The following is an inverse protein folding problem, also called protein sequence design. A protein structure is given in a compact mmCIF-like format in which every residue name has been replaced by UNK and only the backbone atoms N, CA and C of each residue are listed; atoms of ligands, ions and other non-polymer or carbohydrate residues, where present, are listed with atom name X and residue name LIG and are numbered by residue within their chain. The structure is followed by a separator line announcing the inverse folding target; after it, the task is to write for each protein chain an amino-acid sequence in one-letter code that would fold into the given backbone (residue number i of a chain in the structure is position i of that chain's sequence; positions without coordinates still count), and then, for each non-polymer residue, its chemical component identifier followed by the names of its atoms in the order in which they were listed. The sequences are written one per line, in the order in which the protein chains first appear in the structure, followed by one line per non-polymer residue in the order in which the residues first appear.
data_IF_373777772884
#
_entry.id   IF_373777772884
#
_cell.length_a   1.000
_cell.length_b   1.000
_cell.length_c   1.000
_cell.angle_alpha   90.00
_cell.angle_beta   90.00
_cell.angle_gamma   90.00
#
_symmetry.space_group_name_H-M   'P 1'
#
loop_
_entity.id
_entity.type
_entity.pdbx_description
1 polymer ?
#
# COMPACT_ATOMS: atom_id res chain seq x y z
N UNK A 1 1.73 45.08 -58.18
CA UNK A 1 1.40 44.88 -56.57
C UNK A 1 0.47 43.84 -56.28
N UNK A 2 -0.58 44.39 -56.92
CA UNK A 2 -1.79 43.22 -56.00
C UNK A 2 -1.97 41.95 -56.36
N UNK A 3 -1.07 41.61 -57.39
CA UNK A 3 -0.62 40.15 -57.62
C UNK A 3 0.26 39.17 -57.19
N UNK A 4 1.29 39.63 -56.86
CA UNK A 4 2.76 39.49 -55.76
C UNK A 4 1.82 39.35 -54.12
N UNK A 5 1.22 40.58 -53.44
CA UNK A 5 0.50 40.17 -52.47
C UNK A 5 -0.08 39.06 -52.33
N UNK A 6 -1.07 38.56 -53.23
CA UNK A 6 -1.74 37.14 -53.37
C UNK A 6 -1.17 35.90 -53.55
N UNK A 7 0.28 36.25 -54.53
CA UNK A 7 0.95 34.90 -54.31
C UNK A 7 2.08 34.87 -52.57
N UNK A 8 2.06 35.46 -52.29
CA UNK A 8 2.50 36.16 -50.69
C UNK A 8 1.91 35.69 -49.88
N UNK A 9 0.69 35.80 -49.88
CA UNK A 9 -0.36 35.20 -48.74
C UNK A 9 -0.86 33.65 -48.90
N UNK A 10 -0.71 33.57 -50.36
CA UNK A 10 -0.65 31.93 -51.11
C UNK A 10 0.88 31.42 -50.07
N UNK A 11 1.60 31.74 -50.21
CA UNK A 11 3.20 30.95 -49.75
C UNK A 11 3.42 31.24 -48.23
N UNK A 12 2.53 31.44 -47.91
CA UNK A 12 2.12 32.05 -46.24
C UNK A 12 1.15 31.30 -45.49
N UNK A 13 0.43 30.49 -45.65
CA UNK A 13 -0.40 29.82 -45.30
C UNK A 13 -0.25 28.97 -45.06
N UNK A 14 0.66 27.77 -45.73
CA UNK A 14 1.00 26.73 -44.94
C UNK A 14 2.32 27.04 -43.69
N UNK A 15 2.56 28.06 -44.22
CA UNK A 15 3.41 28.00 -43.07
C UNK A 15 2.82 28.34 -41.48
N UNK A 16 1.65 29.06 -41.34
CA UNK A 16 0.92 29.31 -40.26
C UNK A 16 0.63 28.25 -39.78
N UNK A 17 0.31 26.54 -40.84
CA UNK A 17 -0.18 25.69 -40.60
C UNK A 17 1.12 24.86 -39.73
N UNK A 18 2.20 24.70 -40.05
CA UNK A 18 3.38 24.29 -39.77
C UNK A 18 3.66 25.10 -38.28
N UNK A 19 3.41 26.18 -38.37
CA UNK A 19 3.87 26.87 -36.98
C UNK A 19 2.49 26.76 -35.76
N UNK A 20 1.32 26.26 -35.81
CA UNK A 20 0.44 25.80 -35.11
C UNK A 20 1.06 24.44 -34.62
N UNK A 21 1.23 24.08 -33.76
CA UNK A 21 2.03 22.70 -33.44
C UNK A 21 1.30 21.80 -33.51
N UNK A 22 1.73 20.46 -33.75
CA UNK A 22 0.77 19.17 -33.37
C UNK A 22 0.09 18.71 -32.66
N UNK A 23 -0.10 19.71 -31.33
CA UNK A 23 -0.64 19.50 -30.16
C UNK A 23 -2.63 19.31 -30.52
N UNK A 24 -3.08 19.71 -31.29
CA UNK A 24 -4.55 20.18 -32.04
C UNK A 24 -5.07 18.50 -32.89
N UNK A 25 -3.57 17.86 -33.85
CA UNK A 25 -3.89 16.72 -34.18
C UNK A 25 -4.06 15.35 -33.36
N UNK A 26 -3.09 15.48 -32.30
CA UNK A 26 -3.54 13.79 -31.73
C UNK A 26 -4.03 14.05 -30.30
N UNK A 27 -5.37 13.40 -30.08
CA UNK A 27 -5.76 12.95 -28.80
C UNK A 27 -5.02 12.77 -27.55
N UNK A 28 -4.74 13.32 -26.80
CA UNK A 28 -4.60 12.71 -24.98
C UNK A 28 -5.34 11.51 -25.13
N UNK A 29 -4.30 10.29 -24.91
CA UNK A 29 -4.58 9.24 -24.73
C UNK A 29 -4.68 8.17 -23.43
N UNK A 30 -5.78 8.88 -22.44
CA UNK A 30 -5.63 8.37 -21.00
C UNK A 30 -6.50 6.88 -20.52
N UNK A 31 -5.83 6.50 -19.94
CA UNK A 31 -6.17 4.70 -19.22
C UNK A 31 -6.98 5.09 -17.78
N UNK A 32 -8.17 4.61 -17.79
CA UNK A 32 -8.54 4.55 -16.31
C UNK A 32 -9.23 3.64 -16.06
N UNK A 33 -8.76 2.74 -15.02
CA UNK A 33 -8.32 1.57 -14.38
C UNK A 33 -9.81 1.45 -13.54
N UNK A 34 -11.04 0.72 -13.96
CA UNK A 34 -12.26 1.05 -13.40
C UNK A 34 -11.84 -0.05 -12.19
N UNK A 35 -11.89 0.76 -11.21
CA UNK A 35 -12.47 -0.01 -10.00
C UNK A 35 -13.61 -0.87 -9.82
N UNK A 36 -13.76 -1.99 -9.29
CA UNK A 36 -14.72 -2.21 -8.52
C UNK A 36 -14.45 -3.14 -6.91
N UNK A 37 -15.24 -3.17 -6.32
CA UNK A 37 -15.45 -4.05 -5.50
C UNK A 37 -15.19 -5.83 -5.33
N UNK A 38 -13.98 -6.03 -5.22
CA UNK A 38 -13.20 -7.61 -5.52
C UNK A 38 -14.14 -8.45 -4.20
N UNK A 39 -14.46 -8.06 -3.41
CA UNK A 39 -15.15 -9.05 -2.64
C UNK A 39 -16.19 -8.67 -1.82
N UNK A 40 -17.23 -9.32 -2.60
CA UNK A 40 -18.74 -9.24 -2.51
C UNK A 40 -18.90 -9.64 -1.19
N UNK A 41 -18.41 -10.25 -0.16
CA UNK A 41 -18.68 -10.33 1.40
C UNK A 41 -18.78 -9.16 2.22
N UNK A 42 -17.71 -7.99 1.79
CA UNK A 42 -17.62 -6.72 2.69
C UNK A 42 -17.94 -5.94 1.81
N UNK A 43 -19.35 -5.53 1.39
CA UNK A 43 -19.95 -5.07 0.60
C UNK A 43 -20.56 -3.92 1.65
N UNK A 44 -20.79 -3.67 2.85
CA UNK A 44 -21.07 -2.73 3.57
C UNK A 44 -20.31 -2.29 4.58
N UNK A 45 -19.38 -1.07 4.05
CA UNK A 45 -18.44 -0.51 5.02
C UNK A 45 -19.05 1.05 6.08
N UNK A 46 -18.10 0.87 6.72
CA UNK A 46 -18.22 1.84 8.32
C UNK A 46 -16.74 2.62 7.98
N UNK A 47 -16.59 3.99 8.12
CA UNK A 47 -15.29 4.65 8.01
C UNK A 47 -15.24 5.66 9.40
N UNK A 48 -14.30 5.52 10.36
CA UNK A 48 -14.26 5.78 11.43
C UNK A 48 -13.24 7.37 11.27
N UNK A 49 -13.47 7.85 11.87
CA UNK A 49 -12.37 9.46 12.33
C UNK A 49 -10.99 8.79 12.01
N UNK A 50 -10.08 9.40 11.32
CA UNK A 50 -8.47 9.11 11.29
C UNK A 50 -8.00 9.58 12.40
N UNK A 51 -7.22 8.62 13.02
CA UNK A 51 -6.07 8.61 14.02
C UNK A 51 -5.16 9.64 13.33
N UNK A 52 -4.78 10.87 14.24
CA UNK A 52 -3.32 11.98 14.50
C UNK A 52 -2.57 10.81 14.66
N UNK A 53 -1.23 10.34 13.85
CA UNK A 53 -0.19 9.77 14.57
C UNK A 53 1.22 10.74 13.88
N UNK A 54 0.50 11.90 13.21
CA UNK A 54 1.62 12.63 12.64
C UNK A 54 2.55 13.60 13.33
N UNK A 55 3.34 14.46 13.05
CA UNK A 55 4.17 15.67 13.42
C UNK A 55 3.32 16.61 13.76
N UNK A 56 2.07 16.62 12.63
CA UNK A 56 1.69 17.83 12.75
C UNK A 56 0.30 17.95 13.39
N UNK A 57 -0.29 18.89 14.82
CA UNK A 57 -1.37 18.46 15.54
C UNK A 57 -2.44 19.05 14.98
N UNK A 58 -2.62 19.58 13.88
CA UNK A 58 -3.77 20.66 13.83
C UNK A 58 -4.78 19.59 12.97
N UNK A 59 -4.05 18.22 12.64
CA UNK A 59 -4.87 17.68 11.32
C UNK A 59 -5.84 16.69 12.05
N UNK A 60 -7.18 17.41 11.27
CA UNK A 60 -8.08 17.13 11.23
C UNK A 60 -8.57 15.98 10.84
N UNK A 61 -8.41 14.66 11.50
CA UNK A 61 -8.64 13.22 11.17
C UNK A 61 -10.37 12.82 10.94
N UNK A 62 -11.18 13.38 10.90
CA UNK A 62 -12.85 13.98 10.56
C UNK A 62 -12.49 14.42 8.96
N UNK A 63 -11.91 14.70 8.08
CA UNK A 63 -11.32 15.43 7.21
C UNK A 63 -11.12 14.67 6.09
N UNK A 64 -10.19 13.77 7.10
CA UNK A 64 -9.57 12.66 5.95
C UNK A 64 -10.86 11.01 5.80
N UNK A 65 -11.64 10.92 6.98
CA UNK A 65 -12.40 10.04 6.53
C UNK A 65 -13.71 10.09 5.80
N UNK A 66 -13.84 11.75 6.18
CA UNK A 66 -14.91 12.12 5.27
C UNK A 66 -14.44 12.06 3.79
N UNK A 67 -12.88 12.48 3.57
CA UNK A 67 -12.62 12.35 1.95
C UNK A 67 -12.23 10.92 1.60
N UNK A 68 -11.98 10.05 2.16
CA UNK A 68 -12.15 8.59 1.77
C UNK A 68 -13.86 7.76 2.06
N UNK A 69 -14.13 8.44 2.76
CA UNK A 69 -15.82 7.79 2.56
C UNK A 69 -16.46 8.27 1.13
N UNK A 70 -15.76 9.78 0.68
CA UNK A 70 -16.57 10.11 -0.53
C UNK A 70 -15.75 9.53 -1.69
N UNK A 71 -15.11 8.77 -1.54
CA UNK A 71 -13.89 8.17 -2.66
C UNK A 71 -14.64 6.82 -2.68
N UNK A 72 -14.70 6.21 -1.66
CA UNK A 72 -15.30 4.90 -1.67
C UNK A 72 -16.46 4.85 -2.25
N UNK A 73 -17.00 5.58 -1.81
CA UNK A 73 -18.66 5.76 -2.51
C UNK A 73 -18.60 5.40 -3.82
N UNK A 74 -17.70 6.52 -4.74
CA UNK A 74 -17.53 6.62 -6.03
C UNK A 74 -17.32 4.94 -6.70
N UNK A 75 -17.05 4.06 -5.69
CA UNK A 75 -17.10 2.63 -6.04
C UNK A 75 -18.09 1.71 -6.56
N UNK A 76 -18.38 0.98 -7.55
CA UNK A 76 -19.43 0.48 -7.53
C UNK A 76 -19.06 -1.26 -6.44
N UNK A 77 -20.36 -1.34 -5.82
CA UNK A 77 -20.38 -2.69 -4.89
C UNK A 77 -20.05 -2.47 -3.43
N UNK A 78 -20.18 -0.43 -3.12
CA UNK A 78 -19.60 -0.58 -1.97
C UNK A 78 -20.80 0.49 -1.48
N UNK A 79 -21.25 -0.25 0.08
CA UNK A 79 -22.18 0.56 0.76
C UNK A 79 -21.72 1.57 1.47
N UNK A 80 -21.34 2.76 1.75
CA UNK A 80 -20.53 3.35 2.85
C UNK A 80 -21.74 3.87 3.83
N UNK A 81 -21.31 3.54 5.18
CA UNK A 81 -21.71 4.54 6.41
C UNK A 81 -21.21 5.86 6.61
N UNK A 82 -22.65 6.75 6.68
CA UNK A 82 -21.55 8.59 6.92
C UNK A 82 -21.14 8.08 8.07
N UNK A 83 -20.06 9.26 7.94
CA UNK A 83 -18.99 8.90 9.23
C UNK A 83 -19.67 9.98 10.49
N UNK A 84 -20.71 10.77 10.36
CA UNK A 84 -21.41 11.39 11.28
C UNK A 84 -22.30 10.25 12.11
N UNK A 85 -22.56 9.10 11.77
CA UNK A 85 -23.52 8.00 11.94
C UNK A 85 -22.51 7.07 12.75
N UNK A 86 -21.40 6.67 12.34
CA UNK A 86 -20.54 6.01 13.42
C UNK A 86 -19.68 6.53 14.20
N UNK A 87 -19.52 8.31 14.60
CA UNK A 87 -19.04 9.19 15.51
C UNK A 87 -19.92 8.94 16.48
N UNK A 88 -21.54 9.51 15.95
CA UNK A 88 -22.45 8.82 16.90
C UNK A 88 -22.62 7.41 17.73
N UNK A 89 -22.63 6.45 17.12
CA UNK A 89 -22.47 5.02 17.43
C UNK A 89 -21.17 4.77 18.25
N UNK A 90 -19.93 5.40 17.83
CA UNK A 90 -18.84 5.29 18.73
C UNK A 90 -18.87 6.41 20.13
N UNK A 91 -19.57 7.68 20.11
CA UNK A 91 -20.17 8.16 21.15
C UNK A 91 -21.05 7.57 22.15
N UNK A 92 -22.13 6.42 21.75
CA UNK A 92 -23.41 6.12 22.42
C UNK A 92 -22.13 4.95 23.31
N UNK A 93 -21.07 4.11 22.55
CA UNK A 93 -20.63 3.03 22.94
C UNK A 93 -19.69 3.57 23.74
N UNK A 94 -18.82 4.83 24.10
CA UNK A 94 -18.32 5.16 24.44
C UNK A 94 -16.51 4.86 24.15
N UNK A 95 -16.27 4.45 22.39
CA UNK A 95 -15.24 4.53 22.28
C UNK A 95 -15.03 5.79 21.76
N UNK A 96 -13.38 5.75 22.22
CA UNK A 96 -12.46 7.07 22.26
C UNK A 96 -11.28 6.45 21.71
N UNK A 97 -10.42 5.17 21.50
CA UNK A 97 -9.62 4.99 20.47
C UNK A 97 -10.27 3.16 20.02
N UNK A 98 -9.73 3.12 19.04
CA UNK A 98 -10.21 1.98 18.32
C UNK A 98 -8.73 0.28 18.03
N UNK A 99 -7.87 1.06 19.00
CA UNK A 99 -6.88 0.01 19.28
C UNK A 99 -7.13 -1.51 19.66
N UNK A 100 -8.29 -1.82 19.69
CA UNK A 100 -8.57 -3.20 20.51
C UNK A 100 -9.24 -3.59 19.11
N UNK A 101 -8.80 -4.66 18.13
CA UNK A 101 -9.88 -5.21 17.56
C UNK A 101 -11.16 -5.96 17.98
N UNK A 102 -11.28 -5.93 19.08
CA UNK A 102 -12.41 -6.39 19.35
C UNK A 102 -13.59 -5.55 19.71
N UNK A 103 -13.20 -4.29 19.86
CA UNK A 103 -14.10 -2.67 20.07
C UNK A 103 -14.16 -2.46 18.51
N UNK A 104 -13.96 -2.83 17.46
CA UNK A 104 -13.52 -2.54 16.55
C UNK A 104 -14.79 -3.72 15.84
N UNK A 105 -14.65 -4.50 16.17
CA UNK A 105 -15.75 -5.66 15.70
C UNK A 105 -16.86 -5.10 16.66
N UNK A 106 -17.30 -4.89 17.62
CA UNK A 106 -18.45 -4.76 18.32
C UNK A 106 -18.86 -3.45 18.07
N UNK A 107 -18.27 -2.38 17.59
CA UNK A 107 -18.60 -0.84 16.55
C UNK A 107 -19.47 -1.67 15.38
N UNK A 108 -18.67 -2.86 14.54
CA UNK A 108 -18.86 -3.10 13.26
C UNK A 108 -20.71 -3.85 13.30
N UNK A 109 -21.14 -4.29 14.49
CA UNK A 109 -21.80 -5.06 14.88
C UNK A 109 -23.21 -4.38 15.47
N UNK A 110 -22.54 -3.79 16.05
CA UNK A 110 -23.85 -2.17 16.68
C UNK A 110 -24.12 -1.88 15.21
N UNK A 111 -23.46 -1.38 13.91
CA UNK A 111 -23.65 -0.74 12.90
C UNK A 111 -24.29 -1.67 11.71
N UNK A 112 -24.94 -2.93 12.06
CA UNK A 112 -24.57 -3.61 11.03
C UNK A 112 -24.02 -3.58 9.81
N UNK A 113 -22.53 -3.34 10.17
CA UNK A 113 -21.76 -3.46 8.77
C UNK A 113 -20.67 -4.67 8.70
N UNK A 114 -20.69 -4.87 6.98
CA UNK A 114 -19.57 -6.03 6.65
C UNK A 114 -17.70 -5.84 7.55
N UNK A 115 -17.69 -4.50 7.25
CA UNK A 115 -16.34 -4.35 7.54
C UNK A 115 -16.12 -3.05 7.99
N UNK A 116 -15.61 -2.76 8.89
CA UNK A 116 -14.86 -0.78 9.60
C UNK A 116 -13.87 -0.80 9.37
N UNK A 117 -13.30 0.31 8.14
CA UNK A 117 -11.90 1.00 8.51
C UNK A 117 -11.73 1.88 9.20
N UNK A 118 -10.74 1.57 9.98
CA UNK A 118 -9.47 2.25 10.75
C UNK A 118 -8.40 2.80 10.05
N UNK A 119 -8.44 3.98 9.87
CA UNK A 119 -7.51 5.24 9.18
C UNK A 119 -6.42 5.74 10.27
N UNK A 120 -5.31 5.73 9.98
CA UNK A 120 -4.42 6.64 10.68
C UNK A 120 -3.61 7.26 9.83
N UNK A 121 -3.50 8.87 10.38
CA UNK A 121 -2.30 10.23 9.04
C UNK A 121 -0.92 9.84 10.09
N UNK A 122 -0.01 9.20 9.46
CA UNK A 122 1.30 8.67 9.59
C UNK A 122 2.12 10.13 9.67
N UNK A 123 1.53 10.67 8.20
CA UNK A 123 2.60 11.95 8.09
C UNK A 123 1.58 12.87 7.36
N UNK A 124 2.01 14.15 7.42
CA UNK A 124 1.22 15.65 6.61
C UNK A 124 2.15 16.33 6.63
N UNK A 125 2.09 17.22 5.53
CA UNK A 125 2.63 18.50 5.23
C UNK A 125 1.71 19.05 4.24
N UNK A 126 0.70 20.09 4.80
CA UNK A 126 0.42 20.92 3.99
C UNK A 126 1.30 21.79 2.57
N UNK A 127 2.18 22.16 3.17
CA UNK A 127 3.49 22.94 2.86
C UNK A 127 3.84 22.42 1.37
N UNK A 128 4.00 23.01 0.30
CA UNK A 128 4.56 22.37 -0.95
C UNK A 128 5.93 22.09 -0.86
N UNK A 129 6.88 20.87 -0.89
CA UNK A 129 5.88 20.11 -2.07
C UNK A 129 4.86 18.99 -0.66
N UNK A 130 3.44 19.33 -0.65
CA UNK A 130 2.77 18.58 -0.09
C UNK A 130 3.03 16.84 0.35
N UNK A 131 2.97 16.62 1.56
CA UNK A 131 3.47 15.06 1.72
C UNK A 131 1.75 14.72 2.43
N UNK A 132 1.65 13.46 2.49
CA UNK A 132 0.10 12.55 3.49
C UNK A 132 1.05 11.24 2.94
N UNK A 133 1.21 10.85 4.29
CA UNK A 133 0.88 9.65 5.00
C UNK A 133 -0.12 8.96 5.59
N UNK A 134 -0.69 7.66 4.98
CA UNK A 134 -2.29 7.15 5.52
C UNK A 134 -1.56 5.49 5.84
N UNK A 135 -2.25 5.28 6.47
CA UNK A 135 -1.94 3.99 6.94
C UNK A 135 -3.74 3.63 7.45
N UNK A 136 -4.46 2.58 6.54
CA UNK A 136 -5.56 1.85 6.68
C UNK A 136 -5.45 0.41 6.72
N UNK A 137 -6.15 0.23 7.55
CA UNK A 137 -6.58 -1.16 8.22
C UNK A 137 -8.36 -1.43 8.33
N UNK A 138 -8.63 -2.45 7.41
CA UNK A 138 -10.19 -3.05 7.41
C UNK A 138 -10.15 -4.16 8.46
N UNK A 139 -11.06 -4.10 9.51
CA UNK A 139 -11.54 -5.17 10.02
C UNK A 139 -12.75 -5.85 9.55
N UNK A 140 -13.14 -6.89 9.40
CA UNK A 140 -14.05 -7.11 9.09
C UNK A 140 -15.23 -7.73 10.53
N UNK A 141 -15.99 -7.43 10.47
CA UNK A 141 -17.35 -7.53 11.82
C UNK A 141 -17.01 -9.29 11.66
N UNK A 142 -16.96 -9.93 10.95
CA UNK A 142 -17.18 -11.10 11.04
C UNK A 142 -16.12 -11.99 11.38
N UNK A 143 -15.85 -12.76 12.78
CA UNK A 143 -14.03 -13.28 12.97
C UNK A 143 -14.12 -14.35 12.24
N UNK A 144 -14.65 -14.56 11.19
CA UNK A 144 -14.30 -16.27 10.46
C UNK A 144 -13.74 -15.76 9.19
N UNK A 145 -13.38 -14.41 9.14
CA UNK A 145 -12.89 -13.93 7.97
C UNK A 145 -11.60 -13.79 7.59
N UNK A 146 -11.47 -14.60 6.47
CA UNK A 146 -9.56 -14.51 6.39
C UNK A 146 -8.77 -13.34 6.32
N UNK A 147 -7.55 -13.18 5.54
CA UNK A 147 -6.80 -12.05 5.90
C UNK A 147 -6.59 -11.74 4.14
N UNK A 148 -6.55 -10.73 3.91
CA UNK A 148 -6.89 -10.74 2.16
C UNK A 148 -5.46 -9.91 2.17
N UNK A 149 -4.33 -10.50 1.53
CA UNK A 149 -2.89 -9.99 1.72
C UNK A 149 -2.89 -9.64 -0.21
N UNK A 150 -2.03 -8.80 -0.52
CA UNK A 150 -1.64 -8.14 -1.60
C UNK A 150 -1.39 -9.77 -2.69
N UNK A 151 -1.94 -9.60 -4.07
CA UNK A 151 -1.94 -10.40 -4.82
C UNK A 151 -3.13 -11.49 -4.52
N UNK A 152 -4.07 -11.07 -3.74
CA UNK A 152 -5.43 -11.93 -3.22
C UNK A 152 -6.45 -11.55 -4.54
N UNK A 153 -7.13 -12.14 -5.34
CA UNK A 153 -7.41 -12.36 -6.52
C UNK A 153 -7.35 -12.58 -7.99
N UNK A 154 -5.49 -11.68 -8.26
CA UNK A 154 -5.19 -11.72 -8.94
C UNK A 154 -5.42 -12.61 -10.16
N UNK A 155 -5.57 -12.64 -11.47
CA UNK A 155 -5.13 -13.64 -12.14
C UNK A 155 -3.98 -14.64 -12.66
N UNK A 156 -3.09 -15.08 -11.61
CA UNK A 156 -2.10 -15.68 -11.47
C UNK A 156 -2.39 -17.01 -12.72
N UNK A 157 -0.99 -17.76 -12.79
CA UNK A 157 -1.47 -18.38 -14.37
C UNK A 157 -2.40 -18.55 -15.35
N UNK A 158 -2.62 -17.02 -15.24
CA UNK A 158 -3.19 -16.98 -16.86
C UNK A 158 -2.78 -15.92 -17.46
N UNK A 159 -2.96 -15.88 -18.97
CA UNK A 159 -2.62 -14.96 -20.05
C UNK A 159 -2.23 -13.33 -19.20
N UNK A 160 -3.53 -13.24 -18.67
CA UNK A 160 -3.89 -11.82 -17.82
C UNK A 160 -3.06 -11.86 -17.03
N UNK A 161 -1.94 -12.72 -16.54
CA UNK A 161 -0.71 -12.25 -15.10
C UNK A 161 0.20 -11.47 -15.68
N UNK A 162 0.63 -11.00 -17.30
CA UNK A 162 1.55 -10.69 -17.98
C UNK A 162 1.03 -8.84 -17.48
N UNK A 163 0.00 -8.68 -17.72
CA UNK A 163 -0.38 -7.11 -16.73
C UNK A 163 -0.52 -6.65 -15.48
N UNK A 164 -0.33 -7.50 -14.69
CA UNK A 164 -0.41 -7.39 -13.27
C UNK A 164 1.10 -6.41 -13.17
N UNK A 165 0.73 -5.39 -12.59
CA UNK A 165 2.42 -4.54 -12.05
C UNK A 165 3.07 -5.11 -11.58
N UNK A 166 4.28 -4.66 -11.59
CA UNK A 166 5.73 -5.78 -11.01
C UNK A 166 5.62 -5.19 -9.73
N UNK A 167 5.39 -4.23 -9.09
CA UNK A 167 5.21 -3.33 -7.61
C UNK A 167 3.94 -4.46 -6.92
N UNK A 168 2.93 -4.92 -7.39
CA UNK A 168 2.15 -5.88 -6.84
C UNK A 168 2.07 -7.31 -7.30
N UNK A 169 2.92 -7.89 -8.24
CA UNK A 169 3.32 -8.96 -8.15
C UNK A 169 4.86 -8.96 -6.60
N UNK A 170 5.87 -8.27 -6.50
CA UNK A 170 6.31 -7.74 -5.68
C UNK A 170 5.91 -8.31 -4.18
N UNK A 171 5.21 -7.61 -3.84
CA UNK A 171 4.15 -7.38 -2.81
C UNK A 171 3.13 -8.20 -2.17
N UNK A 172 2.89 -9.25 -3.24
CA UNK A 172 2.01 -10.54 -3.21
C UNK A 172 3.56 -11.84 -2.81
N UNK A 173 4.49 -11.88 -3.50
CA UNK A 173 4.99 -12.59 -3.10
C UNK A 173 6.08 -12.54 -1.87
N UNK A 174 6.33 -11.23 -0.97
CA UNK A 174 6.57 -10.85 0.23
C UNK A 174 5.58 -11.04 1.02
N UNK A 175 4.45 -10.79 0.57
CA UNK A 175 2.92 -11.47 1.63
C UNK A 175 3.09 -12.99 1.87
N UNK A 176 3.82 -13.50 0.50
CA UNK A 176 3.53 -15.31 0.90
C UNK A 176 4.65 -15.95 1.51
N UNK A 177 6.02 -15.31 1.36
CA UNK A 177 7.22 -15.23 1.85
C UNK A 177 7.08 -15.01 3.85
N UNK A 178 6.09 -13.77 3.85
CA UNK A 178 5.98 -13.72 5.42
C UNK A 178 5.22 -14.89 6.06
N UNK A 179 4.42 -14.86 5.33
CA UNK A 179 2.93 -15.93 6.05
C UNK A 179 3.78 -17.43 5.96
N UNK A 180 4.47 -17.71 5.15
CA UNK A 180 5.33 -19.36 5.37
C UNK A 180 6.34 -19.08 6.26
N UNK A 181 7.06 -17.71 6.11
CA UNK A 181 7.96 -17.67 7.55
C UNK A 181 7.37 -17.37 8.88
N UNK A 182 6.36 -17.07 9.17
CA UNK A 182 5.87 -16.96 10.37
C UNK A 182 5.01 -18.73 10.84
N UNK A 183 5.36 -19.17 10.15
CA UNK A 183 4.77 -20.71 10.66
C UNK A 183 6.19 -21.40 10.67
N UNK A 184 6.85 -20.91 10.38
CA UNK A 184 8.45 -21.49 10.82
C UNK A 184 9.54 -20.40 11.71
N UNK A 185 9.10 -19.35 12.30
CA UNK A 185 9.31 -18.75 13.45
C UNK A 185 9.31 -19.22 14.47
N UNK A 186 10.47 -19.16 15.44
CA UNK A 186 10.82 -19.67 16.38
C UNK A 186 9.97 -19.05 17.70
N UNK A 187 8.45 -19.51 18.14
CA UNK A 187 7.82 -18.84 19.25
C UNK A 187 8.67 -18.84 20.51
N UNK A 188 9.83 -18.10 21.16
CA UNK A 188 10.26 -17.72 22.14
C UNK A 188 9.26 -18.10 23.15
N UNK A 189 8.88 -19.32 23.83
CA UNK A 189 8.57 -19.45 25.09
C UNK A 189 8.90 -19.00 26.21
N UNK A 190 8.57 -18.35 26.94
CA UNK A 190 9.71 -18.48 28.48
C UNK A 190 10.00 -16.72 28.39
N UNK A 191 9.51 -15.50 27.93
CA UNK A 191 9.95 -14.19 28.92
C UNK A 191 8.92 -13.98 29.77
N UNK A 192 9.08 -13.90 30.81
CA UNK A 192 8.19 -13.67 31.85
C UNK A 192 7.51 -12.51 31.18
N UNK A 193 6.31 -12.38 31.33
CA UNK A 193 5.21 -10.91 31.27
C UNK A 193 5.95 -10.23 32.33
N UNK A 194 6.70 -9.08 32.03
CA UNK A 194 6.70 -8.00 32.60
C UNK A 194 5.38 -7.53 33.39
N UNK A 195 5.72 -8.25 34.67
CA UNK A 195 4.23 -7.38 35.55
C UNK A 195 4.13 -6.04 35.96
N UNK A 196 3.73 -5.58 35.57
CA UNK A 196 3.54 -4.12 35.89
C UNK A 196 3.22 -4.20 37.54
N UNK A 197 4.31 -3.83 38.26
CA UNK A 197 4.57 -3.31 39.30
C UNK A 197 3.02 -2.18 39.91
N UNK A 198 1.69 -2.92 40.15
CA UNK A 198 1.37 -2.53 40.86
C UNK A 198 1.43 -2.05 42.29
N UNK A 199 1.69 -0.85 43.27
CA UNK A 199 2.18 -0.66 44.20
C UNK A 199 1.28 -1.30 45.49
N UNK A 200 1.26 -1.83 46.23
CA UNK A 200 1.36 -1.63 47.63
C UNK A 200 2.28 -2.40 48.85
N UNK A 201 3.23 -1.80 49.27
CA UNK A 201 4.61 -2.26 50.84
C UNK A 201 3.33 -3.30 51.58
N UNK A 202 4.30 -3.72 53.07
CA UNK A 202 5.41 -3.36 53.34
C UNK A 202 6.19 -4.17 53.71
N UNK A 203 7.58 -3.52 53.47
CA UNK A 203 8.78 -3.84 54.46
C UNK A 203 8.94 -4.84 55.86
N UNK A 204 9.63 -5.57 55.61
CA UNK A 204 10.37 -6.85 56.67
C UNK A 204 11.33 -6.94 56.15
N UNK A 205 12.62 -6.55 57.38
CA UNK A 205 14.02 -6.43 57.60
C UNK A 205 15.17 -7.29 56.90
N UNK A 206 16.44 -6.88 56.62
CA UNK A 206 17.46 -7.43 56.17
C UNK A 206 18.44 -7.96 57.29
N UNK A 207 19.10 -9.21 56.70
CA UNK A 207 20.13 -9.89 57.55
C UNK A 207 20.74 -10.22 56.94
N UNK A 208 21.90 -10.85 57.08
CA UNK A 208 23.41 -9.57 56.69
C UNK A 208 24.46 -10.63 56.27
N UNK A 209 25.27 -9.76 55.25
CA UNK A 209 26.41 -10.13 54.62
C UNK A 209 27.45 -10.10 55.20
N UNK A 210 28.25 -11.43 55.60
CA UNK A 210 29.70 -11.18 56.78
C UNK A 210 30.97 -9.79 55.62
N UNK A 211 31.01 -9.08 56.10
CA UNK A 211 32.27 -8.13 55.90
C UNK A 211 33.40 -8.77 56.44
N UNK A 212 34.09 -8.76 55.40
CA UNK A 212 35.84 -9.31 55.48
C UNK A 212 36.43 -8.38 55.02
N UNK A 213 37.62 -7.48 55.85
CA UNK A 213 38.26 -6.53 55.77
C UNK A 213 39.60 -6.47 54.76
N UNK A 214 40.16 -5.89 54.20
CA UNK A 214 40.75 -4.50 54.44
C UNK A 214 41.69 -3.73 53.87
N UNK A 215 41.31 -2.29 53.32
CA UNK A 215 42.07 -1.01 53.04
C UNK A 215 43.41 -0.95 52.23
N UNK A 216 44.02 0.28 52.44
CA UNK A 216 43.48 1.06 51.16
C UNK A 216 45.09 1.20 50.06
N UNK A 217 44.91 2.50 49.25
CA UNK A 217 46.07 3.36 48.90
C UNK A 217 45.61 4.16 47.69
N UNK A 218 45.13 5.42 48.09
CA UNK A 218 46.31 6.71 48.15
C UNK A 218 45.83 7.39 46.41
N UNK A 219 45.37 8.33 46.04
CA UNK A 219 45.83 9.23 45.21
C UNK A 219 46.78 10.24 44.78
N UNK A 220 47.04 10.04 43.36
CA UNK A 220 47.27 11.15 42.79
C UNK A 220 47.53 11.60 41.14
N UNK A 221 47.67 12.94 40.68
CA UNK A 221 47.05 13.23 39.05
C UNK A 221 48.21 13.49 38.10
N UNK A 222 47.60 13.11 36.74
CA UNK A 222 48.74 13.61 36.06
C UNK A 222 47.95 14.20 34.83
N UNK A 223 48.90 15.46 34.63
CA UNK A 223 48.59 16.20 33.10
C UNK A 223 48.93 15.36 31.82
N UNK A 224 48.38 15.54 30.50
CA UNK A 224 48.55 16.62 29.58
C UNK A 224 50.31 16.12 28.75
N UNK A 225 50.15 15.62 27.40
CA UNK A 225 50.15 16.26 26.29
C UNK A 225 50.43 15.07 24.70
N UNK A 226 49.87 15.71 24.00
CA UNK A 226 50.72 14.94 22.62
C UNK A 226 49.48 13.97 21.62
N UNK A 227 49.20 15.35 20.47
CA UNK A 227 49.09 14.79 19.03
C UNK A 227 50.05 14.32 18.08
N UNK A 228 50.24 13.74 16.87
CA UNK A 228 48.80 13.51 15.95
C UNK A 228 48.74 11.96 15.52
N UNK A 229 47.59 11.57 14.86
CA UNK A 229 47.42 10.77 13.33
C UNK A 229 48.20 9.76 12.98
N UNK A 230 47.26 8.68 12.58
CA UNK A 230 47.93 7.54 11.35
C UNK A 230 46.21 7.03 11.11
N UNK A 231 46.13 6.38 9.63
CA UNK A 231 45.09 6.44 8.67
C UNK A 231 44.76 5.19 8.56
N UNK A 232 43.40 4.64 8.50
CA UNK A 232 42.61 3.42 7.56
C UNK A 232 43.25 3.17 6.00
N UNK A 233 43.72 1.81 6.18
CA UNK A 233 44.44 1.82 4.63
C UNK A 233 42.75 1.25 4.03
N UNK A 234 42.20 1.54 2.65
CA UNK A 234 41.29 0.86 2.08
C UNK A 234 42.03 -0.09 1.29
N UNK A 235 40.97 -1.26 0.71
CA UNK A 235 42.00 -1.94 -0.79
C UNK A 235 41.43 -1.53 -2.01
N UNK A 236 42.18 -1.41 -3.07
CA UNK A 236 41.81 -1.49 -4.27
C UNK A 236 42.83 -2.24 -5.36
N UNK A 237 42.38 -2.57 -6.80
CA UNK A 237 43.12 -3.03 -7.46
C UNK A 237 42.91 -4.51 -7.38
N UNK A 238 42.09 -5.56 -8.20
CA UNK A 238 42.06 -5.26 -9.88
C UNK A 238 42.87 -6.25 -10.52
N UNK A 239 42.85 -7.25 -11.45
CA UNK A 239 43.84 -7.99 -12.16
C UNK A 239 42.78 -8.67 -13.57
N UNK A 240 43.09 -8.21 -14.94
CA UNK A 240 42.75 -8.74 -16.41
C UNK A 240 42.67 -10.19 -16.77
N UNK A 241 41.92 -10.68 -17.11
CA UNK A 241 41.81 -11.64 -18.65
C UNK A 241 42.80 -12.64 -18.89
N UNK A 242 42.03 -13.52 -19.20
CA UNK A 242 42.43 -14.02 -20.50
C UNK A 242 42.09 -15.43 -20.44
N UNK A 243 40.80 -15.75 -21.53
CA UNK A 243 41.22 -16.84 -22.75
C UNK A 243 39.84 -18.33 -22.95
N UNK A 244 40.04 -18.47 -23.77
CA UNK A 244 38.85 -18.92 -24.90
C UNK A 244 37.23 -19.26 -24.37
N UNK A 245 36.29 -19.17 -25.25
CA UNK A 245 36.23 -19.73 -26.41
C UNK A 245 35.16 -20.31 -27.23
N UNK A 246 34.27 -19.72 -28.36
CA UNK A 246 33.34 -20.30 -28.96
C UNK A 246 31.72 -20.74 -27.95
N UNK A 247 30.58 -20.91 -28.65
CA UNK A 247 30.00 -20.75 -30.02
C UNK A 247 28.35 -20.47 -29.44
N UNK A 248 27.92 -19.86 -30.45
CA UNK A 248 26.63 -19.97 -30.66
C UNK A 248 25.58 -21.37 -30.91
N UNK A 249 25.00 -22.17 -30.89
CA UNK A 249 24.19 -23.00 -31.91
C UNK A 249 22.68 -22.58 -31.71
N UNK A 250 21.64 -22.56 -32.39
CA UNK A 250 20.83 -22.64 -32.58
C UNK A 250 19.54 -23.46 -32.50
N UNK A 251 18.26 -23.78 -32.28
CA UNK A 251 16.92 -23.99 -32.91
C UNK A 251 17.78 -25.58 -33.97
N UNK A 252 17.19 -26.77 -33.37
CA UNK A 252 16.66 -27.78 -34.31
C UNK A 252 15.14 -28.28 -33.71
N UNK A 253 14.21 -28.55 -34.43
CA UNK A 253 12.61 -28.78 -33.97
C UNK A 253 12.89 -30.26 -34.50
N UNK A 254 12.04 -30.86 -33.65
CA UNK A 254 11.32 -32.31 -34.32
C UNK A 254 10.03 -32.94 -33.66
N UNK A 255 9.28 -32.75 -34.95
CA UNK A 255 8.04 -33.47 -34.36
C UNK A 255 7.83 -34.87 -33.86
N UNK A 256 6.83 -34.84 -33.57
CA UNK A 256 5.90 -36.08 -33.42
C UNK A 256 6.11 -37.64 -31.94
N UNK A 257 5.31 -37.57 -31.01
CA UNK A 257 4.50 -38.21 -31.32
C UNK A 257 3.54 -38.77 -29.93
N UNK A 258 2.02 -38.31 -30.21
CA UNK A 258 1.61 -37.89 -28.72
C UNK A 258 0.99 -39.99 -28.40
N UNK A 259 0.85 -40.02 -27.06
CA UNK A 259 -0.18 -40.17 -26.84
C UNK A 259 -0.62 -39.82 -25.07
N UNK A 260 -2.15 -39.61 -25.11
CA UNK A 260 -2.97 -40.05 -24.00
C UNK A 260 -2.36 -40.65 -22.66
N UNK A 261 -2.26 -39.63 -21.57
CA UNK A 261 -2.64 -40.59 -20.58
C UNK A 261 -2.05 -40.09 -19.12
N UNK A 262 -2.70 -39.55 -18.29
CA UNK A 262 -2.51 -38.96 -17.12
C UNK A 262 -1.65 -38.27 -16.43
N UNK A 263 -1.99 -36.72 -16.29
CA UNK A 263 -1.51 -36.47 -15.04
C UNK A 263 -1.71 -36.99 -14.03
N UNK A 264 -0.52 -37.58 -13.19
CA UNK A 264 -0.07 -37.77 -11.68
C UNK A 264 1.07 -36.75 -11.97
N UNK A 265 0.60 -35.79 -11.18
CA UNK A 265 0.83 -34.83 -10.23
C UNK A 265 1.76 -35.69 -9.02
N UNK A 266 3.40 -35.50 -9.59
CA UNK A 266 3.82 -36.26 -8.13
C UNK A 266 4.09 -35.64 -7.21
N UNK A 267 3.34 -36.01 -6.06
CA UNK A 267 3.25 -35.08 -4.64
C UNK A 267 4.67 -35.48 -4.53
N UNK A 268 5.22 -34.71 -4.42
CA UNK A 268 6.63 -33.85 -3.42
C UNK A 268 5.96 -33.73 -2.12
N UNK A 269 4.81 -34.73 -0.83
CA UNK A 269 4.83 -34.84 -0.02
C UNK A 269 6.08 -34.76 0.84
N UNK A 270 6.53 -33.70 0.75
CA UNK A 270 7.49 -33.08 1.96
C UNK A 270 6.45 -32.40 2.66
N UNK A 271 6.00 -33.12 4.16
CA UNK A 271 4.78 -32.59 4.94
C UNK A 271 4.99 -31.61 5.31
N UNK A 272 4.60 -30.04 4.71
CA UNK A 272 4.29 -29.10 5.22
C UNK A 272 3.60 -28.72 6.33
N UNK A 273 3.59 -27.78 7.24
CA UNK A 273 3.00 -27.78 8.48
C UNK A 273 1.28 -27.64 8.02
N UNK A 274 0.10 -28.16 9.13
CA UNK A 274 -0.91 -28.22 8.57
C UNK A 274 -1.66 -26.52 8.40
N UNK A 275 -0.79 -25.70 8.47
CA UNK A 275 -1.28 -24.38 8.66
C UNK A 275 -0.26 -23.73 7.52
N UNK A 276 0.25 -24.38 6.64
CA UNK A 276 1.29 -23.92 5.58
C UNK A 276 0.64 -22.87 4.73
N UNK A 277 0.85 -22.11 4.02
CA UNK A 277 -0.35 -21.39 3.09
C UNK A 277 0.13 -22.09 1.74
N UNK A 278 -0.50 -22.72 0.75
CA UNK A 278 -0.70 -22.83 -0.31
C UNK A 278 0.53 -21.86 -1.31
N UNK A 279 0.80 -22.40 -2.20
CA UNK A 279 1.19 -21.20 -3.10
C UNK A 279 0.55 -20.80 -4.02
N UNK A 280 -0.78 -21.63 -4.11
CA UNK A 280 -1.92 -21.24 -4.69
C UNK A 280 -3.28 -20.29 -3.76
N UNK A 281 -2.20 -19.75 -2.64
CA UNK A 281 -3.09 -19.03 -1.23
C UNK A 281 -3.37 -17.86 -1.78
N UNK A 282 -3.34 -17.13 -3.18
CA UNK A 282 -3.88 -15.46 -4.12
C UNK A 282 -4.77 -15.88 -4.48
N UNK A 283 -5.39 -17.51 -5.26
CA UNK A 283 -6.43 -17.15 -5.79
C UNK A 283 -7.84 -18.26 -4.54
N UNK A 284 -8.78 -17.71 -4.73
CA UNK A 284 -9.93 -17.79 -3.43
C UNK A 284 -10.33 -19.56 -4.53
N UNK A 285 -10.29 -20.50 -3.39
CA UNK A 285 -11.02 -21.88 -3.70
C UNK A 285 -12.25 -21.47 -3.99
N UNK A 286 -12.66 -22.15 -5.49
CA UNK A 286 -13.48 -22.83 -5.89
C UNK A 286 -15.00 -23.02 -5.06
N UNK A 287 -16.44 -22.93 -5.52
CA UNK A 287 -17.47 -22.84 -4.63
C UNK A 287 -17.28 -24.36 -4.49
N UNK A 288 -17.27 -24.77 -2.93
CA UNK A 288 -17.53 -26.40 -2.38
C UNK A 288 -18.93 -26.05 -1.75
N UNK A 289 -19.40 -27.75 -1.78
CA UNK A 289 -20.42 -28.06 -1.01
C UNK A 289 -20.41 -27.68 0.55
N UNK A 290 -19.21 -28.27 0.87
CA UNK A 290 -19.16 -27.93 2.20
C UNK A 290 -18.36 -26.69 3.02
N UNK A 291 -19.17 -25.52 3.73
CA UNK A 291 -18.18 -24.44 4.29
C UNK A 291 -17.08 -24.67 4.71
N UNK A 292 -16.05 -24.11 4.68
CA UNK A 292 -14.45 -24.15 5.02
C UNK A 292 -14.93 -23.79 7.05
N UNK A 293 -13.77 -24.39 7.75
CA UNK A 293 -14.19 -24.36 8.94
C UNK A 293 -13.87 -22.83 9.60
N UNK A 294 -14.39 -22.51 10.19
CA UNK A 294 -14.03 -20.72 10.43
C UNK A 294 -13.17 -21.23 11.49
N UNK A 295 -11.98 -20.54 11.01
CA UNK A 295 -10.56 -19.73 11.70
C UNK A 295 -10.66 -18.66 12.22
N UNK A 296 -10.88 -18.48 13.25
CA UNK A 296 -11.18 -17.16 13.97
C UNK A 296 -9.55 -15.94 13.74
N UNK A 297 -9.80 -14.68 12.52
CA UNK A 297 -9.30 -14.02 12.79
C UNK A 297 -9.11 -12.46 13.46
N UNK A 298 -8.32 -12.35 14.30
CA UNK A 298 -8.24 -10.98 15.56
C UNK A 298 -8.00 -10.20 14.73
N UNK A 299 -7.21 -10.00 13.70
CA UNK A 299 -6.13 -8.94 13.30
C UNK A 299 -7.46 -8.25 11.62
N UNK A 300 -6.52 -7.19 11.23
CA UNK A 300 -7.08 -6.45 10.08
C UNK A 300 -7.54 -7.61 8.83
N UNK A 301 -8.50 -7.54 8.01
CA UNK A 301 -8.66 -8.47 6.78
C UNK A 301 -7.68 -7.60 5.65
N UNK A 302 -7.60 -6.58 5.62
CA UNK A 302 -6.59 -5.57 4.72
C UNK A 302 -5.89 -4.62 5.31
N UNK A 303 -4.56 -4.72 5.12
CA UNK A 303 -3.84 -3.10 5.85
C UNK A 303 -3.24 -2.85 4.53
N UNK A 304 -2.61 -1.25 4.37
CA UNK A 304 -2.10 -0.40 3.76
C UNK A 304 -1.15 0.40 4.02
N UNK A 305 -0.18 0.84 4.05
CA UNK A 305 0.52 1.50 4.40
C UNK A 305 0.86 2.28 3.18
N UNK A 306 1.15 3.90 2.78
CA UNK A 306 1.61 4.41 2.02
C UNK A 306 1.62 5.92 2.00
N UNK A 307 3.01 6.71 1.68
CA UNK A 307 3.26 7.79 1.78
C UNK A 307 3.19 8.65 0.20
N UNK A 308 2.09 9.74 0.48
CA UNK A 308 2.57 10.64 -1.09
C UNK A 308 2.99 11.62 -1.48
N UNK A 309 3.88 11.82 -2.54
CA UNK A 309 4.45 13.20 -1.97
C UNK A 309 4.06 14.01 -3.54
N UNK A 310 4.03 14.89 -3.36
CA UNK A 310 3.42 16.09 -4.32
C UNK A 310 4.58 16.63 -5.40
N UNK A 311 5.80 16.18 -5.04
CA UNK A 311 7.14 16.67 -5.84
C UNK A 311 6.74 15.13 -6.93
N UNK A 312 6.30 14.01 -6.79
CA UNK A 312 6.82 12.83 -7.27
C UNK A 312 6.25 12.96 -8.64
N UNK A 313 6.89 12.35 -9.68
CA UNK A 313 6.52 12.75 -11.06
C UNK A 313 4.91 11.69 -11.30
N UNK A 314 5.31 10.33 -10.72
CA UNK A 314 4.21 9.50 -10.87
C UNK A 314 3.13 10.14 -10.19
N UNK A 315 2.84 10.47 -8.91
CA UNK A 315 1.89 11.08 -8.20
C UNK A 315 1.33 12.27 -9.14
N UNK A 316 2.17 12.59 -9.53
CA UNK A 316 1.42 14.41 -10.55
C UNK A 316 1.15 13.58 -11.42
N UNK A 317 1.26 12.83 -12.51
CA UNK A 317 0.80 12.58 -13.48
C UNK A 317 -0.26 11.65 -13.42
N UNK A 318 -0.32 10.55 -12.24
CA UNK A 318 -1.97 9.82 -11.80
C UNK A 318 -3.04 11.25 -10.70
N UNK A 319 -2.71 12.55 -10.52
CA UNK A 319 -2.72 13.70 -10.56
C UNK A 319 -3.91 14.20 -11.41
N UNK A 320 -3.09 14.37 -12.75
CA UNK A 320 -3.63 14.95 -13.94
C UNK A 320 -4.49 14.60 -14.51
N UNK A 321 -4.52 12.64 -14.47
CA UNK A 321 -5.62 12.10 -15.10
C UNK A 321 -6.67 11.99 -14.28
N UNK A 322 -6.78 12.06 -12.82
CA UNK A 322 -7.47 12.36 -11.89
C UNK A 322 -8.48 12.98 -12.23
N UNK A 323 -8.16 14.43 -11.88
CA UNK A 323 -8.15 15.42 -12.15
C UNK A 323 -9.00 16.01 -13.95
N UNK A 324 -8.73 15.24 -14.41
CA UNK A 324 -9.03 15.37 -16.18
C UNK A 324 -10.51 14.75 -16.16
N UNK A 325 -10.76 13.26 -15.58
CA UNK A 325 -11.62 12.26 -16.05
C UNK A 325 -12.90 13.14 -15.06
N UNK A 326 -12.61 13.79 -14.28
CA UNK A 326 -13.23 13.89 -13.27
C UNK A 326 -14.21 15.38 -13.99
N UNK A 327 -13.74 15.88 -15.01
CA UNK A 327 -14.52 17.34 -15.48
C UNK A 327 -14.40 18.54 -14.75
N UNK A 328 -13.35 18.73 -13.60
CA UNK A 328 -13.65 19.87 -12.55
C UNK A 328 -13.74 20.95 -13.61
N UNK A 329 -14.31 22.20 -13.42
CA UNK A 329 -14.54 23.51 -14.17
C UNK A 329 -14.02 24.25 -13.44
N UNK A 330 -13.17 23.90 -12.83
CA UNK A 330 -12.36 25.06 -11.32
C UNK A 330 -11.30 25.45 -12.36
N UNK A 331 -10.64 26.89 -12.29
CA UNK A 331 -9.64 27.38 -12.62
C UNK A 331 -8.40 26.68 -11.64
N UNK A 332 -7.13 26.51 -12.62
CA UNK A 332 -6.16 26.43 -12.17
C UNK A 332 -5.83 25.07 -12.27
N UNK A 333 -6.12 23.84 -12.99
CA UNK A 333 -5.71 22.44 -13.62
C UNK A 333 -5.73 21.53 -12.13
N UNK A 334 -5.00 20.46 -12.53
CA UNK A 334 -4.67 20.03 -11.40
C UNK A 334 -3.46 19.84 -10.89
N UNK A 335 -2.64 21.33 -10.95
CA UNK A 335 -1.66 22.00 -10.14
C UNK A 335 -2.24 22.88 -8.81
N UNK A 336 -3.26 23.17 -9.18
CA UNK A 336 -4.22 23.55 -8.01
C UNK A 336 -4.66 22.48 -6.85
N UNK A 337 -4.69 21.51 -6.94
CA UNK A 337 -4.82 20.53 -6.10
C UNK A 337 -3.63 20.49 -5.07
N UNK A 338 -1.99 20.27 -5.55
CA UNK A 338 -1.11 20.81 -4.50
C UNK A 338 -1.31 21.42 -3.38
N UNK A 339 -1.51 22.79 -4.00
CA UNK A 339 -1.69 24.29 -2.95
C UNK A 339 -3.19 23.66 -2.14
N UNK A 340 -4.27 23.35 -2.45
CA UNK A 340 -5.33 23.21 -1.23
C UNK A 340 -5.36 21.97 -0.36
N UNK A 341 -4.96 22.00 0.74
CA UNK A 341 -5.01 20.50 1.42
C UNK A 341 -6.65 19.91 1.15
N UNK A 342 -7.59 19.95 1.28
CA UNK A 342 -8.80 19.85 0.99
C UNK A 342 -8.62 18.78 0.14
N UNK A 343 -8.47 18.88 -1.52
CA UNK A 343 -8.17 18.35 -2.69
C UNK A 343 -6.93 17.80 -2.73
N UNK A 344 -5.92 18.01 -2.14
CA UNK A 344 -4.88 17.18 -2.29
C UNK A 344 -5.13 15.79 -1.21
N UNK A 345 -5.65 15.69 -0.11
CA UNK A 345 -5.82 14.65 1.03
C UNK A 345 -7.45 13.68 -0.03
N UNK A 346 -8.12 14.26 -0.35
CA UNK A 346 -9.00 13.97 -1.23
C UNK A 346 -8.63 12.85 -2.39
N UNK A 347 -7.21 13.37 -3.30
CA UNK A 347 -6.56 12.52 -4.00
C UNK A 347 -6.09 11.88 -3.21
N UNK A 348 -5.03 12.02 -2.19
CA UNK A 348 -4.50 10.82 -2.09
C UNK A 348 -5.56 9.53 -1.12
N UNK A 349 -6.65 9.93 -0.96
CA UNK A 349 -7.61 8.88 -0.45
C UNK A 349 -8.15 8.26 -1.61
N UNK A 350 -8.54 8.81 -2.60
CA UNK A 350 -8.83 8.03 -3.60
C UNK A 350 -7.04 7.18 -4.10
N UNK A 351 -6.21 7.63 -4.65
CA UNK A 351 -4.97 6.81 -4.84
C UNK A 351 -4.86 5.72 -3.78
N UNK A 352 -4.84 6.24 -2.28
CA UNK A 352 -5.04 4.78 -1.84
C UNK A 352 -6.04 3.88 -2.19
N UNK A 353 -7.15 4.28 -2.09
CA UNK A 353 -7.82 3.05 -2.40
C UNK A 353 -8.07 2.21 -3.48
N UNK A 354 -7.45 2.91 -4.68
CA UNK A 354 -7.07 2.39 -5.95
C UNK A 354 -6.15 1.45 -5.54
N UNK A 355 -4.89 1.89 -5.33
CA UNK A 355 -3.52 0.95 -4.80
C UNK A 355 -3.96 -0.09 -4.21
N UNK A 356 -4.62 0.35 -3.06
CA UNK A 356 -5.35 -1.27 -1.88
C UNK A 356 -6.41 -2.05 -2.75
N UNK A 357 -7.25 -1.87 -3.67
CA UNK A 357 -8.01 -2.55 -4.57
C UNK A 357 -7.54 -3.10 -5.53
N UNK A 358 -7.00 -2.34 -6.48
CA UNK A 358 -5.86 -2.97 -7.54
C UNK A 358 -5.16 -4.00 -6.91
N UNK A 359 -4.30 -4.02 -5.71
CA UNK A 359 -3.17 -5.09 -5.54
C UNK A 359 -4.05 -6.08 -5.23
N UNK A 360 -5.58 -6.45 -5.02
CA UNK A 360 -6.65 -7.32 -4.71
C UNK A 360 -7.54 -7.48 -5.82
N UNK A 361 -7.03 -7.38 -6.92
CA UNK A 361 -8.24 -7.98 -7.73
C UNK A 361 -9.11 -6.77 -8.04
N UNK A 362 -9.72 -5.81 -7.36
CA UNK A 362 -10.02 -4.71 -7.84
C UNK A 362 -10.35 -3.78 -9.01
N UNK A 363 -9.14 -4.48 -9.68
CA UNK A 363 -8.78 -3.57 -10.90
C UNK A 363 -9.33 -4.32 -12.10
N UNK A 364 -10.57 -3.44 -12.70
CA UNK A 364 -11.20 -3.65 -14.10
C UNK A 364 -10.45 -3.38 -15.29
N UNK A 365 -10.82 -4.05 -16.01
CA UNK A 365 -10.17 -3.69 -17.64
C UNK A 365 -9.78 -1.83 -17.80
N UNK A 366 -8.83 -1.52 -18.19
CA UNK A 366 -8.63 -0.15 -18.30
C UNK A 366 -9.45 0.54 -19.39
N UNK A 367 -10.27 1.45 -19.00
CA UNK A 367 -11.28 2.28 -20.45
C UNK A 367 -10.17 2.80 -20.61
N UNK A 368 -9.89 2.64 -22.38
CA UNK A 368 -9.01 4.15 -22.81
C UNK A 368 -10.38 4.82 -23.32
N UNK A 369 -9.72 6.18 -22.63
CA UNK A 369 -10.59 7.69 -23.11
C UNK A 369 -9.69 8.18 -24.31
N UNK A 370 -10.20 8.61 -25.09
CA UNK A 370 -9.47 9.77 -25.95
C UNK A 370 -9.57 10.95 -25.98
N UNK A 371 -9.01 11.83 -25.51
CA UNK A 371 -9.56 13.11 -25.44
C UNK A 371 -9.32 13.89 -26.42
N UNK A 372 -9.59 15.36 -26.84
CA UNK A 372 -9.48 16.12 -28.02
C UNK A 372 -9.10 17.47 -26.88
N UNK A 373 -7.95 17.77 -27.50
CA UNK A 373 -7.31 19.23 -26.77
C UNK A 373 -8.22 20.47 -27.20
N UNK A 374 -9.59 20.49 -26.44
CA UNK A 374 -10.38 21.86 -26.15
C UNK A 374 -9.30 23.30 -27.19
N UNK A 375 -9.15 23.63 -28.00
CA UNK A 375 -8.77 24.85 -27.62
C UNK A 375 -8.73 25.92 -26.91
N UNK A 376 -7.69 26.54 -26.42
CA UNK A 376 -7.94 27.23 -25.33
C UNK A 376 -7.96 29.01 -26.15
#
# INVERSE_FOLDING_TARGET
MRSYFRLLLLALAPLVVLTTGCHIVVPEVSHQALLHNPFPQLSRVAVTPFFNQSEEPTVDGRQFARAYFSELQTIPGYEVVPVGVVETAMREMGIVNLDDPAKVRALGEALGVDAVVVGAVTEFSPYYPPRCGLRVSWYASNPGFHEIPAGYGLPWGTAMEEYIPPKVVFEAEMALARAQLETQSPTVGGLPQVVTPTDQAPLSEPLPFPLEATQPLEADPFEGSGEPAESLPAPQDAIDARDAGAEATSYAANDAIGPTGSSVATDATGAFPPEWPDASGFTPPGPSAVRPQASPNFGPVMTQTQVYHGADAEFTAALADYVGFRDDARTGGWQSYLSRSDDFIRFCCHRHLSEMLIARGGGGETRVVSRWPRGR
#
